data_IF_982370866480
#
_entry.id   IF_982370866480
#
_cell.length_a   1.000
_cell.length_b   1.000
_cell.length_c   1.000
_cell.angle_alpha   90.00
_cell.angle_beta   90.00
_cell.angle_gamma   90.00
#
_symmetry.space_group_name_H-M   'P 1'
#
loop_
_entity.id
_entity.type
_entity.pdbx_description
1 polymer ?
#
# COMPACT_ATOMS: atom_id res chain seq x y z
N UNK A 1 -30.26 -14.58 25.78
CA UNK A 1 -30.52 -13.50 24.67
C UNK A 1 -29.64 -12.21 24.80
N UNK A 2 -28.74 -11.44 26.11
CA UNK A 2 -27.86 -10.69 26.12
C UNK A 2 -26.99 -10.88 25.04
N UNK A 3 -26.74 -12.35 24.78
CA UNK A 3 -25.59 -12.97 24.19
C UNK A 3 -25.76 -12.79 22.37
N UNK A 4 -26.72 -12.74 21.70
CA UNK A 4 -27.11 -12.48 20.52
C UNK A 4 -27.22 -10.53 20.78
N UNK A 5 -27.03 -9.66 20.86
CA UNK A 5 -27.14 -8.33 20.94
C UNK A 5 -25.52 -8.22 21.13
N UNK A 6 -24.88 -9.23 21.69
CA UNK A 6 -23.12 -8.62 21.60
C UNK A 6 -22.74 -9.32 20.17
N UNK A 7 -23.19 -10.48 19.77
CA UNK A 7 -22.34 -10.99 18.73
C UNK A 7 -23.16 -9.74 17.29
N UNK A 8 -24.45 -9.55 17.64
CA UNK A 8 -25.02 -8.42 16.39
C UNK A 8 -23.78 -7.08 16.29
N UNK A 9 -23.82 -6.75 17.81
CA UNK A 9 -22.96 -5.73 17.62
C UNK A 9 -21.20 -5.70 17.39
N UNK A 10 -20.73 -7.18 17.58
CA UNK A 10 -19.29 -7.01 16.92
C UNK A 10 -19.25 -7.67 15.48
N UNK A 11 -20.31 -8.09 14.87
CA UNK A 11 -20.98 -8.14 13.24
C UNK A 11 -20.85 -6.85 12.29
N UNK A 12 -21.58 -5.76 13.11
CA UNK A 12 -21.77 -4.67 12.85
C UNK A 12 -20.70 -3.90 13.37
N UNK A 13 -19.28 -4.04 14.12
CA UNK A 13 -18.40 -3.28 14.13
C UNK A 13 -17.50 -3.76 12.96
N UNK A 14 -17.12 -5.24 12.65
CA UNK A 14 -17.00 -5.76 11.40
C UNK A 14 -16.82 -5.16 9.85
N UNK A 15 -18.11 -4.38 9.88
CA UNK A 15 -18.75 -3.69 8.52
C UNK A 15 -18.16 -2.61 8.49
N UNK A 16 -18.04 -1.97 9.80
CA UNK A 16 -17.72 -0.59 9.74
C UNK A 16 -16.05 -0.64 9.71
N UNK A 17 -15.52 -1.39 9.89
CA UNK A 17 -13.93 -1.25 9.90
C UNK A 17 -13.53 -2.02 8.53
N UNK A 18 -14.38 -2.63 7.75
CA UNK A 18 -13.61 -2.72 6.30
C UNK A 18 -13.91 -1.54 5.42
N UNK A 19 -14.45 -0.73 5.71
CA UNK A 19 -14.61 0.93 5.06
C UNK A 19 -13.95 1.91 4.97
N UNK A 20 -12.70 1.48 6.32
CA UNK A 20 -11.57 2.40 7.06
C UNK A 20 -10.38 2.51 5.88
N UNK A 21 -10.13 3.63 4.87
CA UNK A 21 -9.14 4.42 4.36
C UNK A 21 -7.89 4.57 5.51
N UNK A 22 -6.36 3.33 4.95
CA UNK A 22 -5.36 3.39 6.01
C UNK A 22 -4.62 4.89 5.38
N UNK A 23 -3.98 5.80 6.34
CA UNK A 23 -3.67 6.91 6.24
C UNK A 23 -2.67 6.53 6.12
N UNK A 24 -1.55 7.60 4.78
CA UNK A 24 -0.13 7.16 4.84
C UNK A 24 0.48 8.83 4.81
N UNK A 25 1.32 8.79 5.70
CA UNK A 25 2.23 9.70 6.02
C UNK A 25 4.00 9.93 5.53
N UNK A 26 4.29 10.48 5.69
CA UNK A 26 5.59 11.65 5.06
C UNK A 26 6.39 10.88 6.74
N UNK A 27 7.54 11.48 6.89
CA UNK A 27 8.37 11.07 7.74
C UNK A 27 8.57 12.41 8.70
N UNK A 28 7.65 13.08 8.75
CA UNK A 28 7.29 14.30 10.23
C UNK A 28 5.80 13.69 10.29
N UNK A 29 5.02 12.49 9.92
CA UNK A 29 3.79 12.08 10.10
C UNK A 29 2.72 13.21 9.61
N UNK A 30 3.44 14.16 8.27
CA UNK A 30 2.07 14.37 7.84
C UNK A 30 1.35 13.84 6.94
N UNK A 31 -0.38 13.51 7.06
CA UNK A 31 -0.67 12.99 5.35
C UNK A 31 -0.36 13.49 4.48
N UNK A 32 0.15 12.51 3.34
CA UNK A 32 0.36 12.48 2.45
C UNK A 32 -0.74 11.61 0.96
N UNK A 33 -0.97 10.76 1.87
CA UNK A 33 -2.20 9.78 0.75
C UNK A 33 -2.68 9.05 2.02
N UNK A 34 -4.13 7.99 1.52
CA UNK A 34 -5.07 7.44 1.74
C UNK A 34 -5.07 5.80 0.91
N UNK A 35 -4.48 5.21 1.19
CA UNK A 35 -4.98 3.75 0.80
C UNK A 35 -6.44 3.18 1.26
N UNK A 36 -7.26 3.07 0.70
CA UNK A 36 -8.43 1.60 1.20
C UNK A 36 -8.26 0.74 0.96
N UNK A 37 -8.99 -0.43 2.07
CA UNK A 37 -8.63 -1.52 1.11
C UNK A 37 -8.94 -2.39 0.46
N UNK A 38 -10.45 -1.55 -0.25
CA UNK A 38 -10.20 -1.86 -1.97
C UNK A 38 -9.67 -1.67 -3.16
N UNK A 39 -8.21 -1.20 -2.15
CA UNK A 39 -7.09 -0.94 -3.17
C UNK A 39 -6.82 0.50 -4.03
N UNK A 40 -8.32 1.13 -3.54
CA UNK A 40 -8.43 2.81 -4.46
C UNK A 40 -7.42 3.67 -3.87
N UNK A 41 -6.17 4.28 -4.30
CA UNK A 41 -5.31 5.28 -3.52
C UNK A 41 -5.92 7.09 -3.30
N UNK A 42 -5.74 7.97 -2.87
CA UNK A 42 -6.13 9.04 -2.76
C UNK A 42 -5.16 10.18 -2.09
N UNK A 43 -5.14 11.16 -2.42
CA UNK A 43 -4.36 12.01 -2.08
C UNK A 43 -4.85 12.60 -0.70
N UNK A 44 -3.93 13.58 -0.06
CA UNK A 44 -4.24 13.95 1.48
C UNK A 44 -5.68 14.75 1.60
N UNK A 45 -6.06 15.18 0.06
CA UNK A 45 -7.19 15.85 0.08
C UNK A 45 -8.19 14.66 -0.24
N UNK A 46 -8.17 13.50 -0.32
CA UNK A 46 -9.32 12.68 -0.59
C UNK A 46 -9.53 12.27 -1.85
N UNK A 47 -9.11 12.58 -2.71
CA UNK A 47 -9.05 12.77 -4.31
C UNK A 47 -8.48 10.94 -4.48
N UNK A 48 -9.54 10.81 -5.38
CA UNK A 48 -8.76 9.49 -5.73
C UNK A 48 -7.32 9.58 -7.48
N UNK A 49 -6.78 8.98 -6.68
CA UNK A 49 -5.18 9.62 -7.84
C UNK A 49 -4.67 8.09 -8.01
N UNK A 50 -5.66 6.32 -7.77
CA UNK A 50 -5.16 5.63 -8.44
C UNK A 50 -5.86 3.81 -8.09
N UNK A 51 -5.50 2.78 -8.19
CA UNK A 51 -6.12 1.72 -7.89
C UNK A 51 -5.48 0.88 -7.85
N UNK A 52 -5.31 -0.30 -6.72
CA UNK A 52 -4.65 -1.31 -6.68
C UNK A 52 -5.44 -2.53 -6.74
N UNK A 53 -5.52 -3.13 -7.80
CA UNK A 53 -6.59 -4.06 -8.38
C UNK A 53 -6.04 -5.30 -7.07
N UNK A 54 -6.86 -6.48 -7.23
CA UNK A 54 -6.50 -8.16 -6.41
C UNK A 54 -5.65 -8.80 -7.51
N UNK A 55 -5.74 -8.32 -8.08
CA UNK A 55 -4.56 -9.20 -9.28
C UNK A 55 -3.25 -8.44 -9.20
N UNK A 56 -3.01 -8.01 -8.80
CA UNK A 56 -1.71 -6.71 -8.81
C UNK A 56 -1.66 -5.83 -9.87
N UNK A 57 -2.95 -5.09 -10.58
CA UNK A 57 -2.87 -4.71 -11.57
C UNK A 57 -3.24 -3.35 -11.01
N UNK A 58 -2.09 -2.28 -11.13
CA UNK A 58 -2.45 -1.07 -11.21
C UNK A 58 -2.51 0.28 -11.79
N UNK A 59 -3.52 1.05 -11.35
CA UNK A 59 -4.23 1.64 -12.70
C UNK A 59 -4.14 3.44 -12.26
N UNK A 60 -4.10 4.00 -12.89
CA UNK A 60 -3.92 5.35 -12.28
C UNK A 60 -5.83 5.98 -12.31
N UNK A 61 -6.02 7.50 -12.19
CA UNK A 61 -7.48 7.63 -11.35
C UNK A 61 -8.13 7.57 -12.76
N UNK A 62 -8.12 7.37 -14.25
CA UNK A 62 -8.70 7.35 -15.19
C UNK A 62 -8.52 5.71 -15.76
N UNK A 63 -8.60 4.33 -14.69
CA UNK A 63 -8.41 3.42 -14.92
C UNK A 63 -7.28 3.19 -15.91
N UNK A 64 -6.47 3.53 -16.60
CA UNK A 64 -5.24 3.13 -17.11
C UNK A 64 -4.12 2.01 -16.33
N UNK A 65 -4.14 1.29 -16.88
CA UNK A 65 -2.93 0.43 -15.79
C UNK A 65 -1.21 1.07 -16.74
N UNK A 66 -1.16 1.06 -15.01
CA UNK A 66 0.29 2.15 -15.08
C UNK A 66 1.39 0.87 -14.46
N UNK A 67 1.13 -0.12 -13.85
CA UNK A 67 2.17 -0.96 -13.31
C UNK A 67 1.70 -2.58 -12.97
N UNK A 68 2.10 -3.27 -12.70
CA UNK A 68 2.03 -4.59 -11.95
C UNK A 68 2.65 -5.32 -10.92
N UNK A 69 2.06 -5.39 -9.65
CA UNK A 69 2.85 -6.11 -8.57
C UNK A 69 2.30 -7.54 -8.11
N UNK A 70 3.43 -7.78 -8.91
CA UNK A 70 3.49 -9.69 -8.94
C UNK A 70 3.50 -10.44 -7.49
N UNK A 71 3.03 -11.38 -7.14
CA UNK A 71 2.93 -12.45 -6.26
C UNK A 71 4.61 -12.43 -5.48
N UNK A 72 5.09 -12.75 -6.98
CA UNK A 72 6.26 -13.24 -6.68
C UNK A 72 7.13 -12.25 -5.87
N UNK A 73 6.98 -10.52 -5.76
CA UNK A 73 7.67 -9.92 -5.23
C UNK A 73 7.90 -8.89 -6.35
N UNK A 74 7.93 -8.96 -7.87
CA UNK A 74 8.40 -8.21 -8.88
C UNK A 74 7.41 -7.40 -9.42
N UNK A 75 7.89 -6.11 -9.51
CA UNK A 75 6.80 -4.92 -10.23
C UNK A 75 7.72 -4.80 -11.32
N UNK A 76 6.30 -4.33 -12.08
CA UNK A 76 6.33 -4.67 -13.53
C UNK A 76 5.76 -2.77 -14.57
N UNK A 77 6.31 -2.64 -14.74
CA UNK A 77 5.60 -1.32 -15.47
C UNK A 77 4.20 -1.94 -16.86
N UNK A 78 3.69 -0.40 -17.16
CA UNK A 78 2.39 -0.92 -18.09
C UNK A 78 2.97 -2.11 -19.55
N UNK A 79 4.05 -1.67 -19.96
CA UNK A 79 4.62 -2.86 -20.89
C UNK A 79 5.09 -4.12 -20.50
N UNK A 80 5.48 -4.37 -18.84
CA UNK A 80 5.68 -5.92 -18.05
C UNK A 80 6.87 -6.26 -18.28
N UNK A 81 7.86 -4.81 -18.44
CA UNK A 81 8.85 -4.77 -18.11
C UNK A 81 9.49 -4.57 -16.48
N UNK A 82 10.33 -5.32 -16.18
CA UNK A 82 10.70 -5.35 -14.79
C UNK A 82 10.96 -4.13 -14.22
N UNK A 83 10.77 -3.52 -13.13
CA UNK A 83 11.12 -2.00 -12.72
C UNK A 83 11.92 -2.59 -11.20
N UNK A 84 11.20 -3.14 -10.81
CA UNK A 84 12.00 -3.34 -9.17
C UNK A 84 11.74 -5.25 -8.32
N UNK A 85 11.84 -4.75 -7.37
CA UNK A 85 11.76 -6.50 -6.79
C UNK A 85 10.93 -5.85 -5.15
N UNK A 86 10.57 -6.47 -4.47
CA UNK A 86 9.71 -6.71 -3.11
C UNK A 86 10.24 -7.47 -2.57
N UNK A 87 10.85 -7.60 -1.82
CA UNK A 87 11.31 -9.13 -0.74
C UNK A 87 10.10 -9.43 0.46
N UNK A 88 10.26 -10.86 0.50
CA UNK A 88 9.52 -11.04 1.87
C UNK A 88 9.69 -10.16 3.22
N UNK A 89 10.83 -9.92 3.25
CA UNK A 89 11.76 -9.11 4.73
C UNK A 89 11.19 -7.31 4.41
N UNK A 90 10.79 -7.06 3.24
CA UNK A 90 10.33 -6.02 3.52
C UNK A 90 11.64 -5.17 2.36
N UNK A 91 12.73 -5.92 1.61
CA UNK A 91 13.34 -5.13 1.40
C UNK A 91 12.97 -4.30 0.17
N UNK A 92 13.00 -3.38 -0.69
CA UNK A 92 12.87 -2.98 -2.04
C UNK A 92 14.07 -2.81 -2.72
N UNK A 93 13.84 -3.01 -4.01
CA UNK A 93 15.14 -2.91 -4.66
C UNK A 93 14.76 -2.61 -6.14
N UNK A 94 15.48 -2.50 -6.92
CA UNK A 94 15.43 -1.56 -8.73
C UNK A 94 15.35 -2.81 -9.40
N UNK A 95 15.82 -2.71 -11.01
CA UNK A 95 15.75 -3.44 -11.68
C UNK A 95 16.86 -4.80 -11.61
N UNK A 96 18.02 -3.55 -11.26
CA UNK A 96 19.38 -3.97 -11.40
C UNK A 96 19.69 -5.10 -9.57
N UNK A 97 18.41 -5.04 -8.96
CA UNK A 97 18.64 -5.87 -7.63
C UNK A 97 19.12 -4.94 -6.47
N UNK A 98 19.57 -3.45 -6.98
CA UNK A 98 20.22 -2.45 -5.68
C UNK A 98 18.74 -2.00 -5.03
N UNK A 99 19.15 -2.40 -3.33
CA UNK A 99 18.52 -1.64 -2.40
C UNK A 99 18.11 -0.35 -2.52
N UNK A 100 16.81 0.18 -2.97
CA UNK A 100 16.57 1.61 -2.81
C UNK A 100 15.18 2.03 -1.34
N UNK A 101 14.93 0.83 -0.30
CA UNK A 101 14.03 0.87 0.53
C UNK A 101 13.80 -0.15 1.05
N UNK A 102 13.09 0.40 2.84
CA UNK A 102 13.18 -0.57 3.67
C UNK A 102 11.40 -0.78 3.81
N UNK A 103 10.77 -1.18 4.03
CA UNK A 103 8.93 -1.66 4.22
C UNK A 103 9.61 -2.26 5.71
N UNK A 104 9.24 -1.88 7.13
CA UNK A 104 9.38 -2.62 8.18
C UNK A 104 7.81 -3.20 8.33
N UNK A 105 8.16 -4.17 9.62
CA UNK A 105 6.75 -4.86 9.81
C UNK A 105 5.63 -4.10 10.35
N UNK A 106 6.18 -2.59 10.99
CA UNK A 106 5.57 -1.88 11.57
C UNK A 106 4.87 -0.63 11.01
N UNK A 107 5.30 -1.03 9.31
CA UNK A 107 5.01 -0.37 8.46
C UNK A 107 5.74 1.16 8.24
N UNK A 108 6.77 1.08 9.01
CA UNK A 108 7.69 2.61 8.54
C UNK A 108 8.20 2.08 7.21
N UNK A 109 8.34 3.14 6.93
CA UNK A 109 8.96 3.14 5.56
C UNK A 109 10.54 4.00 5.50
N UNK A 110 11.67 3.32 4.86
CA UNK A 110 12.96 3.53 4.59
C UNK A 110 13.60 3.99 4.11
N UNK A 111 14.49 4.28 3.22
CA UNK A 111 14.95 4.85 2.42
C UNK A 111 16.66 3.71 2.20
N UNK A 112 17.38 3.90 1.23
CA UNK A 112 18.26 3.40 1.37
C UNK A 112 19.80 2.90 2.67
N UNK A 113 19.49 4.30 2.98
CA UNK A 113 20.29 4.48 4.07
C UNK A 113 19.44 4.34 5.31
N UNK A 114 18.61 3.73 5.58
CA UNK A 114 17.57 3.62 6.67
C UNK A 114 16.91 5.22 7.18
N UNK A 115 16.90 6.00 6.20
CA UNK A 115 16.38 7.18 7.02
C UNK A 115 14.51 6.70 6.89
N UNK A 116 13.92 7.04 7.88
CA UNK A 116 12.77 7.20 7.61
C UNK A 116 12.53 8.34 6.83
N UNK A 117 11.04 7.73 5.79
CA UNK A 117 10.45 8.79 5.04
C UNK A 117 9.15 8.66 5.01
N UNK A 118 8.53 8.06 5.84
CA UNK A 118 7.22 7.74 5.58
C UNK A 118 6.76 6.57 6.51
N UNK A 119 5.09 6.40 7.05
CA UNK A 119 4.65 5.63 7.53
C UNK A 119 3.39 4.88 7.29
N UNK A 120 2.99 3.65 6.74
CA UNK A 120 1.92 3.27 5.74
C UNK A 120 1.92 1.92 6.56
N UNK A 121 1.23 2.20 8.30
CA UNK A 121 0.74 1.10 8.86
C UNK A 121 -0.94 0.61 8.63
N UNK A 122 -0.56 -0.90 8.21
CA UNK A 122 -1.80 -1.28 8.18
C UNK A 122 -1.85 -1.87 6.57
N UNK A 123 -1.19 -1.45 6.11
CA UNK A 123 -1.01 -1.41 4.35
C UNK A 123 -0.33 -2.14 3.83
N UNK A 124 -0.92 -3.16 2.95
CA UNK A 124 0.16 -4.39 2.52
C UNK A 124 1.69 -3.76 1.49
N UNK A 125 2.14 -4.16 2.21
CA UNK A 125 3.79 -3.60 1.91
C UNK A 125 3.95 -3.12 0.49
N UNK A 126 3.18 -4.52 -0.29
CA UNK A 126 3.41 -4.31 -1.92
C UNK A 126 2.92 -3.12 -2.22
N UNK A 127 1.73 -2.66 -1.63
CA UNK A 127 0.87 -1.10 -1.59
C UNK A 127 1.60 -0.10 -1.48
N UNK A 128 2.63 -0.17 -0.17
CA UNK A 128 3.07 0.58 0.28
C UNK A 128 4.27 1.00 -0.56
N UNK A 129 5.09 0.11 -1.03
CA UNK A 129 6.76 -0.18 -1.92
C UNK A 129 6.12 0.51 -3.19
N UNK A 130 4.69 0.65 -3.63
CA UNK A 130 4.72 0.91 -5.03
C UNK A 130 4.14 2.64 -4.85
N UNK A 131 3.71 2.84 -3.82
CA UNK A 131 3.30 4.03 -3.24
C UNK A 131 4.88 5.08 -3.25
N UNK A 132 5.60 4.61 -2.65
CA UNK A 132 6.82 5.44 -1.83
C UNK A 132 7.84 5.08 -3.16
N UNK A 133 8.29 3.75 -4.06
CA UNK A 133 9.29 3.78 -4.66
C UNK A 133 9.06 3.50 -6.35
N UNK A 134 7.72 3.60 -6.98
CA UNK A 134 7.59 3.70 -7.83
C UNK A 134 6.19 4.12 -8.26
#
# INVERSE_FOLDING_TARGET
>A
MKRFALILIALFALCCSSAYAQRVTDGNYQTVAHIKSDGTIQDASYRTIGHIKSDGTVQDASYRTVGHLKSDGTVQNSSYSTIGHIRDDGTVQDSSYRTIGHIRDDGTIQDANYRTIGHAEGIPKAWAAWYFFF
#
